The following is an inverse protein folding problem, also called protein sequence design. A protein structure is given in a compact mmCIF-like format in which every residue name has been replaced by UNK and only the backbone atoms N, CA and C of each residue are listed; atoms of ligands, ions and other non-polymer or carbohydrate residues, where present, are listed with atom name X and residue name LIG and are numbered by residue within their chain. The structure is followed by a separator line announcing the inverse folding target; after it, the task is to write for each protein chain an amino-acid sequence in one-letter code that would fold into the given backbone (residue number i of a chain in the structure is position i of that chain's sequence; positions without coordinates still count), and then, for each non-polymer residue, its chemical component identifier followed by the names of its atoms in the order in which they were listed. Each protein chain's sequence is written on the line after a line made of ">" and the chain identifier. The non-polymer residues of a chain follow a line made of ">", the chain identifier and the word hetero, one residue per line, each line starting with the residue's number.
data_IF_316477848712
#
_entry.id   IF_316477848712
#
_cell.length_a   1.000
_cell.length_b   1.000
_cell.length_c   1.000
_cell.angle_alpha   90.00
_cell.angle_beta   90.00
_cell.angle_gamma   90.00
#
_symmetry.space_group_name_H-M   'P 1'
#
loop_
_entity.id
_entity.type
_entity.pdbx_description
1 polymer ?
#
# COMPACT_ATOMS: atom_id res chain seq x y z
N UNK A 1 -9.95 16.57 4.71
CA UNK A 1 -11.54 16.15 4.46
C UNK A 1 -12.30 17.29 3.60
N UNK A 2 -13.31 17.12 2.57
CA UNK A 2 -13.68 17.72 2.03
C UNK A 2 -13.66 17.37 0.35
N UNK A 3 -13.90 16.34 -0.23
CA UNK A 3 -14.14 15.95 -1.67
C UNK A 3 -14.85 14.58 -1.71
N UNK A 4 -16.14 14.44 -0.96
CA UNK A 4 -16.60 12.99 -1.02
C UNK A 4 -17.75 13.56 -2.40
N UNK A 5 -17.85 14.26 -2.87
CA UNK A 5 -18.70 14.26 -3.68
C UNK A 5 -18.32 14.39 -5.50
N UNK A 6 -16.75 14.25 -5.01
CA UNK A 6 -16.13 13.26 -6.15
C UNK A 6 -15.31 11.88 -6.29
N UNK A 7 -15.61 11.54 -5.09
CA UNK A 7 -15.29 10.24 -4.46
C UNK A 7 -16.56 9.15 -4.41
N UNK A 8 -16.22 7.88 -5.16
CA UNK A 8 -17.68 6.66 -4.36
C UNK A 8 -16.56 6.18 -3.51
N UNK A 9 -17.51 5.55 -2.13
CA UNK A 9 -16.79 5.06 -0.70
C UNK A 9 -17.58 3.59 -1.41
N UNK A 10 -16.27 2.40 -1.10
CA UNK A 10 -16.62 1.01 -1.39
C UNK A 10 -16.44 0.34 0.16
N UNK A 11 -17.31 0.04 0.76
CA UNK A 11 -16.84 -0.68 2.14
C UNK A 11 -16.21 -2.44 1.65
N UNK A 12 -15.08 -2.13 1.02
CA UNK A 12 -14.29 -2.97 0.80
C UNK A 12 -12.89 -3.57 1.56
N UNK A 13 -12.63 -4.50 1.16
CA UNK A 13 -11.09 -4.75 1.55
C UNK A 13 -10.24 -4.50 0.02
N UNK A 14 -8.99 -3.74 -0.17
CA UNK A 14 -7.93 -3.30 -1.32
C UNK A 14 -7.80 -5.19 -1.96
N UNK A 15 -8.31 -6.07 -1.26
CA UNK A 15 -7.45 -7.58 -1.50
C UNK A 15 -8.95 -7.80 -2.75
N UNK A 16 -9.45 -6.83 -3.23
CA UNK A 16 -10.79 -7.09 -4.04
C UNK A 16 -10.81 -5.73 -5.13
N UNK A 17 -9.79 -5.29 -4.81
CA UNK A 17 -9.59 -3.70 -5.60
C UNK A 17 -9.77 -4.31 -7.54
N UNK A 18 -9.60 -5.14 -8.30
CA UNK A 18 -9.55 -5.28 -9.53
C UNK A 18 -11.36 -5.66 -9.55
N UNK A 19 -12.10 -5.95 -8.63
CA UNK A 19 -13.72 -6.16 -8.57
C UNK A 19 -14.24 -4.77 -8.78
N UNK A 20 -13.61 -3.39 -8.46
CA UNK A 20 -14.31 -2.19 -8.51
C UNK A 20 -12.90 -1.04 -9.39
N UNK A 21 -11.90 -1.38 -9.80
CA UNK A 21 -11.43 -1.02 -10.96
C UNK A 21 -10.99 -1.78 -11.60
N UNK A 22 -11.34 -1.45 -13.13
CA UNK A 22 -10.21 -2.19 -14.37
C UNK A 22 -9.21 -1.42 -14.99
N UNK A 23 -8.74 -0.46 -14.34
CA UNK A 23 -7.77 0.54 -14.83
C UNK A 23 -8.09 1.25 -16.16
N UNK A 24 -6.94 1.59 -16.69
CA UNK A 24 -5.83 2.03 -15.93
C UNK A 24 -5.97 3.41 -15.16
N UNK A 25 -5.45 3.29 -13.39
CA UNK A 25 -5.06 4.27 -12.69
C UNK A 25 -3.51 4.66 -12.68
N UNK A 26 -3.79 6.27 -12.26
CA UNK A 26 -2.47 6.82 -12.08
C UNK A 26 -1.61 6.79 -10.94
N UNK A 27 -2.56 6.21 -9.87
CA UNK A 27 -2.55 6.43 -8.59
C UNK A 27 -2.91 5.00 -8.26
N UNK A 28 -2.65 4.54 -6.85
CA UNK A 28 -2.64 3.58 -5.59
C UNK A 28 -2.05 3.66 -4.36
N UNK A 29 -3.62 3.78 -3.15
CA UNK A 29 -2.93 4.43 -2.02
C UNK A 29 -3.15 3.37 -0.85
N UNK A 30 -2.37 2.74 -0.28
CA UNK A 30 -1.92 2.06 1.13
C UNK A 30 -1.80 2.64 2.18
N UNK A 31 -2.58 2.83 3.02
CA UNK A 31 -2.15 3.17 4.40
C UNK A 31 -2.07 2.36 5.40
N UNK A 32 -1.21 1.29 5.72
CA UNK A 32 -1.32 0.16 6.80
C UNK A 32 -1.50 0.63 8.33
N UNK A 33 -2.13 -0.55 9.06
CA UNK A 33 -1.87 -0.76 10.11
C UNK A 33 -3.49 -0.65 10.72
N UNK A 34 -3.87 -0.23 11.75
CA UNK A 34 -5.68 0.04 12.07
C UNK A 34 -5.66 1.70 11.97
N UNK A 35 -6.98 1.75 12.53
CA UNK A 35 -8.02 3.29 12.15
C UNK A 35 -7.50 3.86 13.65
N UNK A 36 -6.73 5.10 13.23
CA UNK A 36 -6.71 6.15 14.69
C UNK A 36 -8.17 5.94 15.37
N UNK A 37 -8.09 5.68 16.81
CA UNK A 37 -9.13 5.88 17.25
C UNK A 37 -10.34 5.01 17.18
N UNK A 38 -10.22 4.33 16.17
CA UNK A 38 -11.14 2.28 15.92
C UNK A 38 -10.39 1.79 16.84
N UNK A 39 -11.06 0.47 16.55
CA UNK A 39 -10.53 -0.88 16.90
C UNK A 39 -9.25 -1.69 16.63
N UNK A 40 -8.19 -1.86 17.30
CA UNK A 40 -7.48 -1.93 17.51
C UNK A 40 -6.91 -3.07 17.26
N UNK A 41 -7.43 -4.28 17.01
CA UNK A 41 -7.58 -5.82 16.61
C UNK A 41 -7.98 -5.55 15.10
N UNK A 42 -8.78 -4.85 14.71
CA UNK A 42 -8.73 -4.25 13.31
C UNK A 42 -7.93 -4.20 12.42
N UNK A 43 -7.08 -5.03 11.79
CA UNK A 43 -5.31 -4.23 11.11
C UNK A 43 -5.53 -4.60 9.72
N UNK A 44 -4.59 -4.21 9.47
CA UNK A 44 -4.42 -4.76 7.70
C UNK A 44 -3.62 -6.04 7.95
N UNK A 45 -3.38 -6.85 7.22
CA UNK A 45 -2.73 -8.25 7.02
C UNK A 45 -1.91 -8.54 5.98
N UNK A 46 -1.01 -9.06 6.50
CA UNK A 46 0.18 -9.48 4.72
C UNK A 46 -0.68 -9.98 3.94
N UNK A 47 -1.45 -11.15 3.98
CA UNK A 47 -2.24 -11.76 3.07
C UNK A 47 -2.93 -11.27 2.02
N UNK A 48 -3.76 -10.58 2.72
CA UNK A 48 -4.70 -9.34 2.24
C UNK A 48 -4.17 -7.91 1.27
N UNK A 49 -3.22 -7.71 2.07
CA UNK A 49 -2.39 -6.64 1.67
C UNK A 49 -1.61 -6.68 0.54
N UNK A 50 -0.55 -7.95 0.50
CA UNK A 50 0.24 -8.73 -0.77
C UNK A 50 -0.85 -9.00 -2.13
N UNK A 51 -2.15 -9.32 -1.68
CA UNK A 51 -3.32 -9.63 -2.82
C UNK A 51 -3.93 -8.15 -3.52
N UNK A 52 -4.16 -7.15 -2.88
CA UNK A 52 -4.54 -6.05 -3.01
C UNK A 52 -2.67 -5.16 -3.87
N UNK A 53 -1.72 -5.62 -3.44
CA UNK A 53 -0.57 -5.03 -4.11
C UNK A 53 -0.76 -5.81 -5.48
N UNK A 54 -0.38 -7.04 -5.79
CA UNK A 54 -0.35 -7.28 -7.04
C UNK A 54 -1.35 -6.94 -8.00
N UNK A 55 -2.73 -6.92 -7.49
CA UNK A 55 -3.97 -6.56 -8.51
C UNK A 55 -3.97 -5.06 -8.52
N UNK A 56 -2.90 -4.47 -8.17
CA UNK A 56 -2.94 -2.96 -7.78
C UNK A 56 -1.87 -2.59 -8.83
N UNK A 57 -0.24 -3.50 -9.24
CA UNK A 57 0.43 -3.12 -9.91
C UNK A 57 0.05 -3.35 -11.68
N UNK A 58 -0.84 -4.73 -11.40
CA UNK A 58 -1.51 -4.73 -12.92
C UNK A 58 -2.72 -3.79 -13.18
N UNK A 59 -3.57 -3.08 -12.88
CA UNK A 59 -4.03 -1.78 -13.42
C UNK A 59 -3.45 -0.52 -13.31
N UNK A 60 -2.27 -0.62 -12.78
CA UNK A 60 -1.65 0.68 -13.04
C UNK A 60 -1.15 1.07 -14.67
N UNK A 61 -1.48 2.82 -14.60
CA UNK A 61 -0.99 3.21 -15.68
C UNK A 61 0.50 2.95 -16.20
N UNK A 62 0.89 2.84 -17.59
CA UNK A 62 2.65 3.19 -17.14
C UNK A 62 2.69 4.72 -16.85
N UNK A 63 4.06 4.95 -15.96
CA UNK A 63 4.43 6.02 -15.04
C UNK A 63 3.43 6.13 -13.90
N UNK A 64 2.36 5.59 -13.47
CA UNK A 64 1.24 5.24 -12.49
C UNK A 64 2.09 4.63 -11.26
N UNK A 65 1.81 5.77 -9.97
CA UNK A 65 2.50 5.39 -8.76
C UNK A 65 1.71 4.04 -7.91
N UNK A 66 2.22 3.08 -6.88
CA UNK A 66 1.58 2.67 -6.00
C UNK A 66 2.43 3.98 -4.76
N UNK A 67 1.25 3.93 -3.66
CA UNK A 67 1.86 4.74 -2.59
C UNK A 67 1.64 3.77 -1.36
N UNK A 68 2.93 3.13 -0.71
CA UNK A 68 2.13 2.53 1.03
C UNK A 68 3.27 2.86 1.96
N UNK A 69 2.22 3.27 3.24
CA UNK A 69 2.71 3.74 4.58
C UNK A 69 2.62 2.35 5.02
N UNK A 70 3.50 2.29 5.84
CA UNK A 70 3.68 1.39 6.67
C UNK A 70 4.05 1.72 7.99
N UNK A 71 3.18 0.56 9.41
CA UNK A 71 3.28 1.36 10.62
C UNK A 71 3.90 0.14 11.39
N UNK A 72 5.29 -0.26 11.49
CA UNK A 72 5.61 -1.68 12.11
C UNK A 72 5.73 -1.32 13.42
N UNK A 73 5.36 -0.46 14.06
CA UNK A 73 5.09 -0.06 15.60
C UNK A 73 3.83 -0.85 16.69
N UNK A 74 3.10 -1.66 15.89
CA UNK A 74 2.13 -2.17 16.65
C UNK A 74 1.96 -3.65 16.19
N UNK A 75 1.36 -4.23 17.10
CA UNK A 75 0.83 -5.82 16.97
C UNK A 75 0.81 -6.49 15.59
N UNK A 76 1.20 -7.65 14.77
CA UNK A 76 0.98 -8.02 13.46
C UNK A 76 1.56 -6.64 12.33
N UNK A 77 2.30 -5.40 12.75
CA UNK A 77 2.80 -4.20 11.67
C UNK A 77 4.22 -4.61 11.29
N UNK A 78 4.81 -5.70 12.00
CA UNK A 78 6.09 -5.67 11.68
C UNK A 78 6.13 -7.01 10.92
N UNK A 79 4.84 -8.18 11.24
CA UNK A 79 5.49 -8.79 9.99
C UNK A 79 4.70 -8.43 8.39
N UNK A 80 3.35 -7.51 8.60
CA UNK A 80 3.04 -7.16 7.27
C UNK A 80 4.22 -6.17 6.82
N UNK A 81 5.14 -5.46 7.25
CA UNK A 81 5.99 -4.68 7.36
C UNK A 81 6.89 -5.23 6.22
N UNK A 82 7.72 -7.09 6.85
CA UNK A 82 8.51 -7.71 5.82
C UNK A 82 7.75 -8.45 4.87
N UNK A 83 6.33 -9.06 4.85
CA UNK A 83 5.84 -9.33 3.92
C UNK A 83 5.97 -8.36 2.37
N UNK A 84 5.67 -7.42 2.83
CA UNK A 84 5.59 -6.14 1.59
C UNK A 84 7.10 -5.67 1.25
N UNK A 85 7.82 -5.87 2.54
CA UNK A 85 9.48 -5.55 1.66
C UNK A 85 10.04 -6.50 0.77
N UNK A 86 9.92 -7.45 1.71
CA UNK A 86 10.36 -8.76 0.47
C UNK A 86 9.72 -9.18 -0.55
N UNK A 87 8.62 -8.88 -0.99
CA UNK A 87 7.73 -8.89 -2.17
C UNK A 87 7.91 -7.70 -2.78
N UNK A 88 8.19 -6.68 -2.56
CA UNK A 88 8.61 -5.35 -3.67
C UNK A 88 9.79 -5.36 -3.94
N UNK A 89 10.89 -5.64 -3.08
CA UNK A 89 11.89 -6.14 -3.61
C UNK A 89 12.56 -7.38 -4.91
N UNK A 90 11.53 -7.97 -4.98
CA UNK A 90 11.14 -9.18 -6.12
C UNK A 90 10.78 -8.57 -7.22
N UNK A 91 10.64 -7.28 -7.47
CA UNK A 91 9.69 -6.71 -8.69
C UNK A 91 11.22 -6.10 -9.91
N UNK A 92 10.90 -6.38 -10.89
CA UNK A 92 11.61 -6.34 -11.94
C UNK A 92 11.93 -4.75 -12.21
N UNK A 93 13.02 -4.79 -11.86
CA UNK A 93 13.51 -3.33 -12.22
C UNK A 93 12.81 -2.47 -13.37
N UNK A 94 13.57 -3.42 -14.70
CA UNK A 94 12.77 -2.85 -15.97
C UNK A 94 11.64 -2.54 -16.05
N UNK A 95 10.86 -2.69 -15.18
CA UNK A 95 9.11 -2.60 -14.94
C UNK A 95 8.42 -1.84 -14.00
N UNK A 96 9.66 -2.12 -12.93
CA UNK A 96 8.97 -1.22 -11.67
C UNK A 96 10.41 -0.85 -10.66
N UNK A 97 9.91 0.84 -10.64
CA UNK A 97 10.94 1.30 -9.77
C UNK A 97 10.37 1.63 -8.27
N UNK A 98 11.11 1.01 -7.25
CA UNK A 98 10.95 0.87 -5.85
C UNK A 98 12.00 2.36 -4.47
N UNK A 99 11.43 2.89 -4.13
CA UNK A 99 11.43 3.56 -3.33
C UNK A 99 11.14 3.54 -1.73
N UNK A 100 12.39 3.38 -0.70
CA UNK A 100 11.33 3.42 0.38
C UNK A 100 12.25 4.80 0.94
N UNK A 101 10.96 5.69 1.53
CA UNK A 101 11.42 6.97 2.38
C UNK A 101 11.06 6.92 3.76
N UNK A 102 12.11 6.98 4.96
CA UNK A 102 11.42 7.24 6.28
C UNK A 102 12.24 8.16 6.89
N UNK A 103 11.75 8.44 8.33
CA UNK A 103 12.87 9.71 9.02
C UNK A 103 13.91 9.13 9.24
N UNK A 104 15.12 9.35 9.45
CA UNK A 104 16.49 9.02 9.35
C UNK A 104 16.76 9.08 11.54
N UNK A 105 16.41 10.13 12.48
CA UNK A 105 16.59 10.28 13.59
C UNK A 105 15.31 9.81 14.61
N UNK A 106 14.56 8.59 13.89
CA UNK A 106 13.56 8.14 14.56
C UNK A 106 13.41 6.44 14.98
N UNK A 107 12.78 6.03 16.02
CA UNK A 107 13.03 4.54 15.96
C UNK A 107 12.91 4.18 14.94
N UNK A 108 13.16 2.65 14.44
CA UNK A 108 13.19 1.34 13.62
C UNK A 108 11.67 1.42 13.08
N UNK A 109 10.82 1.52 14.45
CA UNK A 109 9.30 1.37 15.04
C UNK A 109 8.04 2.34 14.23
N UNK A 110 8.85 3.56 13.83
CA UNK A 110 8.57 4.83 12.99
C UNK A 110 7.71 4.15 11.84
N UNK A 111 6.53 5.19 11.03
CA UNK A 111 6.27 4.94 10.07
C UNK A 111 7.21 5.50 9.04
N UNK A 112 6.74 4.72 7.69
CA UNK A 112 7.76 4.99 6.52
C UNK A 112 6.87 4.64 5.12
N UNK A 113 7.37 5.42 4.19
CA UNK A 113 6.82 5.22 2.53
C UNK A 113 7.98 4.22 2.42
N UNK A 114 7.12 3.45 1.00
CA UNK A 114 7.41 2.65 -0.23
C UNK A 114 6.65 3.21 -1.32
N UNK A 115 7.85 4.02 -2.45
CA UNK A 115 6.83 4.05 -3.62
C UNK A 115 7.00 3.00 -4.42
N UNK A 116 6.31 2.99 -5.57
CA UNK A 116 6.68 2.28 -6.56
C UNK A 116 5.99 2.84 -7.36
N UNK A 117 6.82 2.94 -8.47
CA UNK A 117 6.45 3.71 -10.09
C UNK A 117 6.23 2.56 -11.36
N UNK A 118 5.73 2.51 -11.90
CA UNK A 118 5.58 0.94 -13.04
C UNK A 118 5.93 2.19 -14.09
N UNK A 119 7.42 1.74 -14.78
CA UNK A 119 8.10 2.35 -15.47
C UNK A 119 7.02 2.87 -17.00
N UNK A 120 7.08 3.92 -17.65
CA UNK A 120 6.96 4.34 -18.98
C UNK A 120 6.69 3.36 -20.03
#
# INVERSE_FOLDING_TARGET
>A
AGRIECAELIHASHETIGLHCSGPVTAVMFNLGYLPGGDRDVITRPDSTLAGLEQSLEILAAGGIVAITIYPGHEGGNLERTAVEERVAQLAPNNFHVWRMGQMNVPTTAPYNILIQKTA
#
